data_IF_083397485047
#
_entry.id   IF_083397485047
#
_cell.length_a   1.000
_cell.length_b   1.000
_cell.length_c   1.000
_cell.angle_alpha   90.00
_cell.angle_beta   90.00
_cell.angle_gamma   90.00
#
_symmetry.space_group_name_H-M   'P 1'
#
loop_
_entity.id
_entity.type
_entity.pdbx_description
1 polymer ?
#
# COMPACT_ATOMS: atom_id res chain seq x y z
N UNK A 1 2.95 -18.61 11.01
CA UNK A 1 2.92 -17.10 11.74
C UNK A 1 1.68 -17.40 12.53
N UNK A 2 1.93 -15.89 13.28
CA UNK A 2 0.93 -15.83 14.57
C UNK A 2 -0.27 -15.33 14.21
N UNK A 3 -1.53 -15.81 15.22
CA UNK A 3 -2.59 -15.14 14.71
C UNK A 3 -3.12 -14.19 14.39
N UNK A 4 -2.37 -13.27 15.44
CA UNK A 4 -2.83 -11.67 14.02
C UNK A 4 -2.18 -11.64 13.06
N UNK A 5 -1.19 -12.45 12.51
CA UNK A 5 -1.09 -11.76 11.28
C UNK A 5 -1.92 -12.91 10.17
N UNK A 6 -2.46 -13.87 10.72
CA UNK A 6 -3.41 -14.57 9.99
C UNK A 6 -4.40 -13.68 10.23
N UNK A 7 -4.81 -13.20 11.08
CA UNK A 7 -6.49 -12.71 11.36
C UNK A 7 -6.11 -11.41 10.21
N UNK A 8 -5.23 -10.75 10.02
CA UNK A 8 -4.99 -9.61 8.76
C UNK A 8 -4.97 -10.40 7.42
N UNK A 9 -4.02 -11.24 7.47
CA UNK A 9 -4.18 -11.60 5.68
C UNK A 9 -5.39 -12.42 5.60
N UNK A 10 -6.18 -13.07 6.39
CA UNK A 10 -7.58 -13.33 6.14
C UNK A 10 -8.63 -11.96 5.54
N UNK A 11 -8.77 -10.97 6.37
CA UNK A 11 -9.06 -9.81 6.01
C UNK A 11 -9.12 -9.51 4.61
N UNK A 12 -7.15 -9.82 4.04
CA UNK A 12 -7.23 -9.32 3.22
C UNK A 12 -7.61 -10.17 1.70
N UNK A 13 -7.59 -11.42 2.56
CA UNK A 13 -7.46 -12.61 1.40
C UNK A 13 -9.40 -11.93 1.14
N UNK A 14 -10.33 -11.78 2.18
CA UNK A 14 -11.68 -11.27 1.89
C UNK A 14 -12.08 -10.26 1.13
N UNK A 15 -11.37 -8.86 1.38
CA UNK A 15 -11.17 -7.70 0.48
C UNK A 15 -10.92 -8.63 -1.17
N UNK A 16 -9.93 -9.07 -1.15
CA UNK A 16 -9.59 -9.15 -2.58
C UNK A 16 -10.69 -10.50 -3.27
N UNK A 17 -11.34 -10.91 -2.68
CA UNK A 17 -12.65 -11.91 -3.07
C UNK A 17 -13.64 -10.90 -3.43
N UNK A 18 -13.89 -9.98 -2.85
CA UNK A 18 -14.95 -8.78 -3.27
C UNK A 18 -14.91 -8.14 -4.25
N UNK A 19 -14.10 -8.14 -5.47
CA UNK A 19 -14.50 -7.67 -6.40
C UNK A 19 -12.77 -7.13 -7.06
N UNK A 20 -12.84 -6.16 -8.04
CA UNK A 20 -11.09 -5.78 -8.70
C UNK A 20 -10.83 -4.50 -7.83
N UNK A 21 -9.30 -4.75 -8.30
CA UNK A 21 -8.51 -3.70 -7.29
C UNK A 21 -7.60 -2.95 -8.62
N UNK A 22 -7.68 -1.72 -8.60
CA UNK A 22 -6.97 -1.04 -9.72
C UNK A 22 -5.87 -0.17 -8.71
N UNK A 23 -4.47 0.21 -8.85
CA UNK A 23 -3.89 1.06 -8.24
C UNK A 23 -4.16 2.62 -9.12
N UNK A 24 -4.21 3.93 -8.40
CA UNK A 24 -4.55 5.11 -8.60
C UNK A 24 -5.73 6.07 -8.05
N UNK A 25 -5.61 7.20 -8.14
CA UNK A 25 -6.41 8.20 -7.85
C UNK A 25 -7.53 8.54 -8.83
N UNK A 26 -8.80 8.47 -8.34
CA UNK A 26 -9.80 8.96 -9.28
C UNK A 26 -9.81 10.27 -9.11
N UNK A 27 -10.02 11.13 -10.02
CA UNK A 27 -10.90 12.52 -9.68
C UNK A 27 -11.44 13.25 -11.12
N UNK A 28 -12.32 14.31 -10.70
CA UNK A 28 -12.83 14.70 -12.07
C UNK A 28 -11.97 15.87 -12.12
N UNK A 29 -11.97 16.12 -13.80
CA UNK A 29 -11.57 17.12 -14.54
C UNK A 29 -12.57 17.13 -16.01
N UNK A 30 -13.13 18.20 -14.96
CA UNK A 30 -14.18 18.38 -16.24
C UNK A 30 -13.66 19.55 -17.25
N UNK A 31 -14.48 19.62 -18.41
CA UNK A 31 -14.08 20.05 -20.12
C UNK A 31 -15.32 20.69 -20.27
N UNK A 32 -15.63 22.02 -19.82
CA UNK A 32 -16.41 23.00 -20.12
C UNK A 32 -17.59 22.29 -19.07
N UNK A 33 -18.38 21.80 -20.03
CA UNK A 33 -19.88 21.26 -19.39
C UNK A 33 -20.22 20.04 -19.28
N UNK A 34 -18.87 19.06 -19.69
CA UNK A 34 -18.78 17.83 -19.29
C UNK A 34 -17.86 17.07 -18.43
N UNK A 35 -18.92 16.55 -17.71
CA UNK A 35 -18.17 16.04 -16.27
C UNK A 35 -16.94 15.02 -17.52
N UNK A 36 -16.10 14.64 -16.23
CA UNK A 36 -14.93 14.01 -17.01
C UNK A 36 -14.33 13.22 -15.80
N UNK A 37 -14.10 11.95 -15.79
CA UNK A 37 -13.29 11.39 -14.51
C UNK A 37 -12.30 10.65 -15.43
N UNK A 38 -10.70 10.74 -14.69
CA UNK A 38 -9.58 9.83 -15.43
C UNK A 38 -9.00 9.46 -13.78
N UNK A 39 -8.16 8.57 -14.22
CA UNK A 39 -7.71 7.84 -12.91
C UNK A 39 -6.17 7.84 -13.68
N UNK A 40 -5.35 8.14 -12.41
CA UNK A 40 -4.07 8.67 -12.65
C UNK A 40 -3.03 7.73 -11.48
N UNK A 41 -2.01 7.01 -12.12
CA UNK A 41 -1.08 6.80 -11.14
C UNK A 41 0.36 6.54 -11.98
N UNK A 42 1.08 6.12 -11.28
CA UNK A 42 2.51 5.99 -11.56
C UNK A 42 3.28 4.82 -11.53
N UNK A 43 2.72 3.49 -11.25
CA UNK A 43 3.29 2.41 -10.94
C UNK A 43 4.11 2.12 -11.87
N UNK A 44 4.17 2.53 -13.47
CA UNK A 44 5.31 2.65 -13.88
C UNK A 44 6.60 3.16 -14.19
N UNK A 45 6.48 3.69 -13.09
CA UNK A 45 7.75 4.76 -13.06
C UNK A 45 6.98 6.52 -13.53
N UNK A 46 5.98 6.40 -14.46
CA UNK A 46 5.44 7.61 -15.07
C UNK A 46 4.38 7.90 -15.21
N UNK A 47 3.63 9.37 -14.94
CA UNK A 47 2.80 9.28 -15.25
C UNK A 47 1.83 9.04 -15.64
N UNK A 48 0.69 8.04 -15.95
CA UNK A 48 -0.17 7.65 -17.02
C UNK A 48 -1.71 8.07 -16.46
N UNK A 49 -2.60 8.36 -17.50
CA UNK A 49 -3.91 8.38 -17.06
C UNK A 49 -4.69 7.90 -17.82
N UNK A 50 -6.02 7.46 -17.49
CA UNK A 50 -6.80 6.73 -18.06
C UNK A 50 -8.31 7.62 -18.15
N UNK A 51 -9.10 7.87 -19.42
CA UNK A 51 -10.20 8.14 -19.27
C UNK A 51 -11.49 7.52 -18.91
N UNK A 52 -12.12 8.42 -17.41
CA UNK A 52 -12.94 7.15 -17.14
C UNK A 52 -14.56 7.98 -17.24
N UNK A 53 -15.13 6.68 -18.20
CA UNK A 53 -16.78 7.84 -18.36
C UNK A 53 -17.58 7.59 -17.37
N UNK A 54 -18.49 8.38 -16.72
CA UNK A 54 -19.17 8.71 -15.83
C UNK A 54 -19.91 7.75 -14.89
N UNK A 55 -20.43 6.77 -15.95
CA UNK A 55 -21.15 5.46 -15.65
C UNK A 55 -20.26 4.21 -15.00
N UNK A 56 -18.89 4.26 -15.04
CA UNK A 56 -18.04 3.40 -14.86
C UNK A 56 -16.82 4.01 -13.54
N UNK A 57 -17.29 5.15 -13.22
CA UNK A 57 -16.95 5.71 -12.27
C UNK A 57 -17.08 5.75 -10.87
N UNK A 58 -18.40 5.17 -10.36
CA UNK A 58 -18.63 4.44 -9.05
C UNK A 58 -17.85 2.74 -9.55
N UNK A 59 -17.85 2.16 -10.11
CA UNK A 59 -16.88 0.88 -10.05
C UNK A 59 -15.22 1.46 -10.10
N UNK A 60 -14.80 2.41 -10.51
CA UNK A 60 -13.54 2.72 -10.50
C UNK A 60 -13.10 3.07 -9.20
N UNK A 61 -13.71 3.94 -8.70
CA UNK A 61 -13.57 4.33 -6.83
C UNK A 61 -13.92 3.15 -6.10
N UNK A 62 -14.47 2.22 -6.61
CA UNK A 62 -14.51 0.78 -5.84
C UNK A 62 -13.38 0.11 -5.86
N UNK A 63 -12.94 0.21 -6.95
CA UNK A 63 -11.47 -0.76 -7.08
C UNK A 63 -10.77 0.08 -6.73
N UNK A 64 -10.29 1.65 -6.57
CA UNK A 64 -9.55 2.45 -6.30
C UNK A 64 -9.41 1.67 -4.94
N UNK A 65 -10.57 1.91 -3.85
CA UNK A 65 -10.70 2.26 -2.40
C UNK A 65 -10.18 0.92 -1.70
N UNK A 66 -10.27 -0.04 -2.71
CA UNK A 66 -10.22 -1.62 -2.03
C UNK A 66 -8.64 -1.31 -2.88
N UNK A 67 -7.91 -1.63 -3.91
CA UNK A 67 -6.44 -1.54 -3.85
C UNK A 67 -6.07 -0.87 -2.69
N UNK A 68 -6.50 0.28 -2.65
CA UNK A 68 -5.81 1.07 -1.41
C UNK A 68 -6.09 0.65 0.51
N UNK A 69 -7.20 0.04 0.95
CA UNK A 69 -7.17 -0.98 1.66
C UNK A 69 -6.16 -2.12 2.02
N UNK A 70 -5.97 -3.01 0.48
CA UNK A 70 -5.36 -4.08 0.57
C UNK A 70 -3.84 -3.30 0.88
N UNK A 71 -3.53 -1.98 -0.02
CA UNK A 71 -2.21 -2.22 0.49
C UNK A 71 -1.85 -1.75 2.12
N UNK A 72 -2.55 -1.15 2.67
CA UNK A 72 -2.90 -0.76 3.96
C UNK A 72 -3.27 -2.10 4.90
N UNK A 73 -3.03 -3.29 4.26
CA UNK A 73 -3.60 -4.42 5.18
C UNK A 73 -2.42 -5.38 4.86
N UNK A 74 -1.37 -5.28 3.84
CA UNK A 74 -0.09 -5.82 3.53
C UNK A 74 0.34 -4.84 4.29
N UNK A 75 1.00 -3.74 4.39
CA UNK A 75 1.57 -3.22 5.51
C UNK A 75 1.54 -3.50 6.71
N UNK A 76 0.73 -3.61 7.55
CA UNK A 76 0.15 -3.98 8.57
C UNK A 76 0.85 -5.78 8.97
N UNK A 77 0.73 -6.57 7.93
CA UNK A 77 0.99 -7.88 8.15
C UNK A 77 2.89 -7.89 8.06
N UNK A 78 3.05 -6.76 7.26
CA UNK A 78 4.66 -6.50 7.07
C UNK A 78 5.33 -6.14 8.73
N UNK A 79 4.74 -5.15 9.31
CA UNK A 79 4.63 -4.59 10.70
C UNK A 79 4.64 -5.61 11.63
N UNK A 80 3.56 -6.81 11.49
CA UNK A 80 3.58 -8.18 12.71
C UNK A 80 4.56 -8.79 12.09
N UNK A 81 4.83 -9.27 10.87
CA UNK A 81 6.33 -10.14 10.45
C UNK A 81 7.54 -9.84 11.08
N UNK A 82 7.54 -8.14 11.08
CA UNK A 82 8.59 -7.77 11.65
C UNK A 82 9.07 -7.80 12.93
N UNK A 83 7.42 -7.56 13.64
CA UNK A 83 7.80 -7.56 15.01
C UNK A 83 8.15 -9.24 15.48
N UNK A 84 8.12 -10.21 14.85
CA UNK A 84 8.21 -11.32 15.15
C UNK A 84 9.44 -12.12 14.69
N UNK A 85 9.93 -11.17 13.61
CA UNK A 85 11.04 -11.87 13.12
C UNK A 85 12.02 -10.79 13.87
N UNK A 86 11.90 -10.09 14.71
CA UNK A 86 12.83 -9.29 16.08
C UNK A 86 12.84 -10.42 16.72
N UNK A 87 11.62 -10.49 18.01
CA UNK A 87 11.80 -11.37 18.82
C UNK A 87 11.85 -12.76 18.68
N UNK A 88 12.36 -13.66 16.97
CA UNK A 88 12.58 -15.17 17.25
C UNK A 88 14.05 -14.51 17.11
N UNK A 89 14.92 -13.49 16.45
CA UNK A 89 16.66 -13.23 16.48
C UNK A 89 16.77 -13.15 17.85
N UNK A 90 16.33 -12.39 18.84
CA UNK A 90 16.15 -11.64 20.21
C UNK A 90 16.37 -13.41 20.99
N UNK A 91 15.21 -14.39 20.69
CA UNK A 91 15.06 -15.37 21.77
C UNK A 91 16.77 -16.32 21.07
N UNK A 92 16.91 -16.25 19.67
CA UNK A 92 18.04 -17.07 19.53
C UNK A 92 19.17 -16.77 19.98
N UNK A 93 19.37 -15.57 19.51
CA UNK A 93 20.65 -14.57 19.65
C UNK A 93 20.73 -14.37 21.64
N UNK A 94 19.65 -14.43 21.86
CA UNK A 94 19.78 -13.95 23.70
C UNK A 94 20.48 -12.08 23.20
N UNK A 95 19.94 -11.78 22.28
CA UNK A 95 20.55 -9.92 21.97
C UNK A 95 19.46 -9.49 21.54
N UNK A 96 19.29 -8.39 22.54
CA UNK A 96 18.41 -7.49 21.89
C UNK A 96 18.94 -7.03 20.41
N UNK A 97 18.47 -7.23 19.71
CA UNK A 97 18.42 -6.29 18.27
C UNK A 97 17.98 -5.06 18.57
N UNK A 98 18.42 -4.21 18.28
CA UNK A 98 18.18 -2.74 18.28
C UNK A 98 17.21 -2.40 16.90
N UNK A 99 16.21 -2.45 17.22
CA UNK A 99 15.38 -1.71 16.09
C UNK A 99 15.48 -0.37 16.20
N UNK A 100 16.52 -0.25 15.18
CA UNK A 100 16.33 1.27 14.95
C UNK A 100 15.52 1.68 14.69
N UNK A 101 15.31 2.91 15.70
CA UNK A 101 14.11 3.22 15.47
C UNK A 101 13.90 4.12 13.97
N UNK A 102 13.37 3.12 13.89
CA UNK A 102 12.64 3.84 12.58
C UNK A 102 13.51 5.37 12.97
N UNK A 103 13.94 5.08 13.29
CA UNK A 103 14.40 6.42 13.21
C UNK A 103 15.54 5.78 12.33
N UNK A 104 15.44 5.70 12.52
CA UNK A 104 16.01 5.73 11.92
C UNK A 104 15.61 4.74 11.04
N UNK A 105 15.59 4.67 10.86
CA UNK A 105 15.20 4.24 10.45
C UNK A 105 14.93 5.06 10.02
N UNK A 106 15.39 5.94 9.94
CA UNK A 106 14.77 6.31 8.95
C UNK A 106 15.47 6.72 8.58
N UNK A 107 16.31 6.62 9.07
CA UNK A 107 17.44 7.31 8.32
C UNK A 107 17.98 6.25 7.88
N UNK A 108 17.82 5.81 7.27
CA UNK A 108 17.71 5.99 6.35
C UNK A 108 17.71 5.57 5.55
N UNK A 109 17.11 5.79 5.58
CA UNK A 109 17.26 6.06 4.65
C UNK A 109 17.21 7.12 3.92
N UNK A 110 17.07 7.13 4.18
CA UNK A 110 17.42 7.64 4.18
C UNK A 110 18.14 7.92 3.23
N UNK A 111 18.49 7.90 2.91
CA UNK A 111 18.97 7.34 2.43
C UNK A 111 18.63 7.04 1.61
N UNK A 112 18.81 6.60 1.60
CA UNK A 112 18.54 6.76 0.50
C UNK A 112 17.54 6.78 -0.18
N UNK A 113 17.87 6.94 0.39
CA UNK A 113 17.73 7.96 -0.21
C UNK A 113 17.60 8.39 -0.76
N UNK A 114 18.10 8.76 -0.76
CA UNK A 114 18.71 9.01 -1.25
C UNK A 114 19.20 8.83 -1.19
N UNK A 115 19.00 9.05 -1.66
CA UNK A 115 20.05 8.53 -2.55
C UNK A 115 19.50 8.88 -3.60
N UNK A 116 19.47 8.93 -3.90
CA UNK A 116 19.18 8.45 -4.14
C UNK A 116 19.34 9.63 -4.38
N UNK A 117 19.17 9.34 -4.84
CA UNK A 117 19.21 10.03 -5.67
C UNK A 117 19.12 10.19 -6.19
N UNK A 118 19.47 10.13 -6.31
CA UNK A 118 19.54 10.47 -6.74
C UNK A 118 19.96 10.91 -7.51
#
# INVERSE_FOLDING_TARGET
MSAPYREVSSRLKRLLSEGGVIEGSLYRADRGNTPRHQLSDRATGRSRSIYVPADFAPLVADWSARWAEAKRLMKEMSEIARSELVEAITERTGRKTVATPAAGQAAVRRKRQTAKRR
#
